data_IF_050160599711
#
_entry.id   IF_050160599711
#
_cell.length_a   1.000
_cell.length_b   1.000
_cell.length_c   1.000
_cell.angle_alpha   90.00
_cell.angle_beta   90.00
_cell.angle_gamma   90.00
#
_symmetry.space_group_name_H-M   'P 1'
#
loop_
_entity.id
_entity.type
_entity.pdbx_description
1 polymer ?
#
# COMPACT_ATOMS: atom_id res chain seq x y z
N UNK A 1 -12.02 29.40 41.60
CA UNK A 1 -12.81 28.93 40.52
C UNK A 1 -11.94 29.41 39.38
N UNK A 2 -11.06 28.39 39.05
CA UNK A 2 -10.03 28.14 38.44
C UNK A 2 -10.23 27.94 36.52
N UNK A 3 -10.31 28.57 36.29
CA UNK A 3 -10.90 29.17 34.40
C UNK A 3 -10.00 28.42 33.19
N UNK A 4 -10.27 27.19 33.26
CA UNK A 4 -8.98 26.46 32.09
C UNK A 4 -9.47 26.80 31.11
N UNK A 5 -8.35 27.60 30.20
CA UNK A 5 -8.78 28.25 28.74
C UNK A 5 -8.15 26.89 28.25
N UNK A 6 -9.36 26.58 27.16
CA UNK A 6 -8.76 25.38 26.28
C UNK A 6 -7.80 25.71 24.90
N UNK A 7 -6.59 24.98 24.99
CA UNK A 7 -6.17 25.06 24.00
C UNK A 7 -6.66 24.37 23.09
N UNK A 8 -6.69 25.36 21.42
CA UNK A 8 -6.97 24.43 20.58
C UNK A 8 -6.32 23.15 20.14
N UNK A 9 -6.62 22.04 20.17
CA UNK A 9 -5.92 21.09 19.84
C UNK A 9 -5.09 21.15 18.63
N UNK A 10 -3.98 21.27 18.14
CA UNK A 10 -3.30 21.70 16.94
C UNK A 10 -3.86 19.97 16.12
N UNK A 11 -3.80 20.92 14.99
CA UNK A 11 -4.14 20.23 13.41
C UNK A 11 -4.89 18.78 13.82
N UNK A 12 -5.95 18.69 13.96
CA UNK A 12 -6.43 17.36 13.65
C UNK A 12 -6.33 17.20 11.67
N UNK A 13 -5.36 16.64 11.56
CA UNK A 13 -5.43 15.88 10.40
C UNK A 13 -4.38 14.21 10.71
N UNK A 14 -5.52 13.05 10.81
CA UNK A 14 -5.07 11.87 11.03
C UNK A 14 -3.80 11.68 10.30
N UNK A 15 -2.92 11.22 10.64
CA UNK A 15 -2.18 10.15 9.34
C UNK A 15 -3.07 9.36 8.34
N UNK A 16 -2.64 9.59 7.03
CA UNK A 16 -3.39 9.14 6.18
C UNK A 16 -3.42 7.78 6.34
N UNK A 17 -4.34 6.91 6.20
CA UNK A 17 -5.08 5.42 6.02
C UNK A 17 -3.87 4.78 5.24
N UNK A 18 -3.42 3.78 5.69
CA UNK A 18 -2.74 2.15 4.62
C UNK A 18 -3.78 2.29 3.66
N UNK A 19 -3.01 2.70 2.90
CA UNK A 19 -3.64 2.23 1.04
C UNK A 19 -3.55 1.22 0.36
N UNK A 20 -3.86 0.47 0.13
CA UNK A 20 -4.04 -1.16 -0.56
C UNK A 20 -3.16 -0.87 -1.94
N UNK A 21 -2.38 -1.50 -2.87
CA UNK A 21 -1.83 -1.28 -3.81
C UNK A 21 -2.70 -1.88 -4.91
N UNK A 22 -3.06 -1.20 -5.82
CA UNK A 22 -4.08 -1.42 -7.05
C UNK A 22 -3.35 -1.52 -8.30
N UNK A 23 -2.76 -2.38 -8.96
CA UNK A 23 -1.92 -3.35 -10.02
C UNK A 23 -3.04 -3.07 -11.15
N UNK A 24 -2.71 -2.14 -12.30
CA UNK A 24 -3.46 -1.96 -13.52
C UNK A 24 -3.71 -3.70 -14.54
N UNK A 25 -4.66 -3.37 -15.26
CA UNK A 25 -4.52 -5.15 -15.95
C UNK A 25 -3.07 -5.14 -16.76
N UNK A 26 -2.53 -4.13 -17.34
CA UNK A 26 -1.25 -3.97 -18.31
C UNK A 26 -0.40 -5.23 -16.82
N UNK A 27 -0.20 -4.29 -15.85
CA UNK A 27 0.92 -4.57 -14.53
C UNK A 27 0.53 -6.41 -14.52
N UNK A 28 -0.53 -7.05 -14.29
CA UNK A 28 -1.24 -8.27 -14.06
C UNK A 28 -0.69 -9.09 -15.31
N UNK A 29 -0.68 -9.09 -16.83
CA UNK A 29 -0.64 -9.04 -17.67
C UNK A 29 1.23 -9.57 -18.01
N UNK A 30 1.86 -8.46 -17.62
CA UNK A 30 3.36 -8.82 -17.52
C UNK A 30 3.94 -9.76 -16.44
N UNK A 31 3.12 -9.48 -15.71
CA UNK A 31 3.65 -10.45 -14.53
C UNK A 31 3.28 -11.92 -14.99
N UNK A 32 1.72 -12.34 -15.61
CA UNK A 32 1.90 -13.36 -15.86
C UNK A 32 2.38 -14.20 -16.86
N UNK A 33 3.05 -13.54 -17.95
CA UNK A 33 3.90 -13.62 -18.97
C UNK A 33 5.18 -13.82 -18.15
N UNK A 34 5.99 -13.39 -17.09
CA UNK A 34 7.55 -13.94 -17.03
C UNK A 34 6.86 -14.87 -16.01
N UNK A 35 5.96 -14.90 -14.95
CA UNK A 35 5.43 -16.35 -14.48
C UNK A 35 5.51 -17.61 -15.40
N UNK A 36 5.29 -17.52 -16.63
CA UNK A 36 4.74 -18.59 -17.36
C UNK A 36 6.10 -18.87 -18.32
N UNK A 37 7.67 -18.04 -18.19
CA UNK A 37 8.29 -18.27 -18.46
C UNK A 37 9.68 -18.50 -18.11
N UNK A 38 9.16 -18.67 -16.50
CA UNK A 38 9.97 -18.64 -15.29
C UNK A 38 10.42 -20.44 -15.47
N UNK A 39 11.89 -20.58 -15.10
CA UNK A 39 11.92 -22.09 -15.10
C UNK A 39 11.40 -22.47 -13.84
N UNK A 40 10.97 -24.22 -13.71
CA UNK A 40 10.75 -24.54 -12.33
C UNK A 40 11.47 -24.69 -11.29
N UNK A 41 10.93 -24.10 -10.10
CA UNK A 41 11.47 -23.88 -9.31
C UNK A 41 11.82 -22.39 -8.62
N UNK A 42 11.41 -21.45 -9.88
CA UNK A 42 11.52 -20.13 -9.90
C UNK A 42 10.28 -19.03 -9.99
N UNK A 43 9.41 -19.98 -9.93
CA UNK A 43 8.17 -19.16 -10.56
C UNK A 43 7.50 -18.57 -9.20
N UNK A 44 8.10 -19.00 -7.96
CA UNK A 44 7.79 -18.21 -6.57
C UNK A 44 8.47 -16.73 -6.40
N UNK A 45 9.75 -16.42 -7.59
CA UNK A 45 10.20 -15.45 -6.83
C UNK A 45 9.24 -14.41 -8.25
N UNK A 46 8.41 -14.44 -8.89
CA UNK A 46 7.75 -13.40 -9.88
C UNK A 46 6.86 -12.91 -8.85
N UNK A 47 6.40 -13.89 -8.01
CA UNK A 47 5.20 -13.24 -6.96
C UNK A 47 5.64 -12.79 -5.83
N UNK A 48 6.59 -11.86 -5.58
CA UNK A 48 7.31 -11.12 -4.43
C UNK A 48 6.14 -9.74 -3.76
#
# INVERSE_FOLDING_TARGET
MASITPIPAAGDDPAPKPKRRTFSAAYKLRIVAEYDAAPAGEKGAVLR
#
